data_IF_604646539829
#
_entry.id   IF_604646539829
#
_cell.length_a   1.000
_cell.length_b   1.000
_cell.length_c   1.000
_cell.angle_alpha   90.00
_cell.angle_beta   90.00
_cell.angle_gamma   90.00
#
_symmetry.space_group_name_H-M   'P 1'
#
loop_
_entity.id
_entity.type
_entity.pdbx_description
1 polymer ?
#
# COMPACT_ATOMS: atom_id res chain seq x y z
N UNK A 1 9.44 -8.69 -34.80
CA UNK A 1 10.07 -8.16 -34.07
C UNK A 1 9.53 -6.93 -32.66
N UNK A 2 9.55 -8.30 -31.83
CA UNK A 2 8.69 -7.30 -30.91
C UNK A 2 9.39 -6.05 -29.58
N UNK A 3 8.63 -4.93 -30.03
CA UNK A 3 9.84 -3.75 -29.60
C UNK A 3 9.39 -3.41 -27.77
N UNK A 4 10.19 -3.87 -27.52
CA UNK A 4 9.78 -3.78 -25.72
C UNK A 4 9.50 -2.10 -25.39
N UNK A 5 8.60 -1.59 -24.81
CA UNK A 5 8.89 -0.25 -24.29
C UNK A 5 10.12 -0.16 -23.53
N UNK A 6 10.90 1.24 -23.29
CA UNK A 6 11.81 1.55 -22.30
C UNK A 6 11.32 0.82 -20.86
N UNK A 7 12.12 0.07 -20.28
CA UNK A 7 12.14 -0.43 -19.07
C UNK A 7 12.80 0.48 -18.21
N UNK A 8 11.68 1.34 -17.11
CA UNK A 8 12.83 1.60 -16.25
C UNK A 8 12.66 0.59 -14.91
N UNK A 9 14.03 0.69 -14.32
CA UNK A 9 14.82 -0.02 -13.05
C UNK A 9 15.49 1.05 -12.26
N UNK A 10 14.26 1.05 -10.93
CA UNK A 10 14.98 1.91 -9.96
C UNK A 10 14.57 0.85 -8.82
N UNK A 11 15.74 1.34 -7.54
CA UNK A 11 15.78 0.58 -6.12
C UNK A 11 14.92 1.67 -5.23
N UNK A 12 14.33 1.40 -4.04
CA UNK A 12 13.59 2.16 -3.19
C UNK A 12 14.22 3.24 -2.85
N UNK A 13 15.90 3.08 -2.34
CA UNK A 13 16.40 4.67 -2.17
C UNK A 13 16.53 5.24 -3.63
N UNK A 14 16.80 5.04 -4.76
CA UNK A 14 16.73 5.72 -5.66
C UNK A 14 15.78 6.68 -6.02
N UNK A 15 14.59 6.04 -5.77
CA UNK A 15 13.02 7.14 -6.10
C UNK A 15 12.94 7.35 -4.81
N UNK A 16 13.40 7.46 -3.74
CA UNK A 16 13.11 8.25 -2.39
C UNK A 16 13.71 9.68 -3.12
N UNK A 17 14.91 9.83 -3.47
CA UNK A 17 15.41 10.89 -3.53
C UNK A 17 14.90 11.55 -4.52
N UNK A 18 14.65 11.09 -5.97
CA UNK A 18 13.67 11.65 -6.92
C UNK A 18 12.41 12.06 -6.62
N UNK A 19 11.85 11.38 -5.76
CA UNK A 19 10.34 12.04 -4.95
C UNK A 19 10.55 13.49 -4.21
N UNK A 20 11.57 13.23 -3.62
CA UNK A 20 11.83 14.64 -2.83
C UNK A 20 12.06 15.71 -3.58
N UNK A 21 12.27 15.98 -4.70
CA UNK A 21 12.72 16.46 -5.98
C UNK A 21 11.32 17.21 -6.43
N UNK A 22 10.18 16.24 -6.12
CA UNK A 22 8.86 16.67 -7.10
C UNK A 22 8.39 16.54 -5.87
N UNK A 23 7.42 18.03 -6.56
CA UNK A 23 6.27 18.52 -6.14
C UNK A 23 5.06 17.84 -6.09
N UNK A 24 5.36 16.51 -6.37
CA UNK A 24 3.93 15.18 -6.56
C UNK A 24 3.10 14.78 -5.24
N UNK A 25 1.95 14.41 -5.39
CA UNK A 25 1.48 13.73 -4.31
C UNK A 25 2.01 12.43 -3.92
N UNK A 26 3.07 12.79 -3.31
CA UNK A 26 3.72 11.39 -2.80
C UNK A 26 3.31 10.73 -1.85
N UNK A 27 2.42 11.48 -0.90
CA UNK A 27 1.64 10.14 0.17
C UNK A 27 1.04 9.02 -1.09
N UNK A 28 -0.01 9.76 -2.11
CA UNK A 28 -0.47 8.42 -2.46
C UNK A 28 0.53 7.24 -3.43
N UNK A 29 1.49 7.85 -3.72
CA UNK A 29 2.63 6.90 -4.47
C UNK A 29 2.91 6.71 -3.65
N UNK A 30 3.78 6.62 -2.10
CA UNK A 30 4.04 5.76 -1.51
C UNK A 30 3.28 4.69 -0.73
N UNK A 31 2.11 5.13 -0.68
CA UNK A 31 0.80 4.29 -0.49
C UNK A 31 0.77 3.29 -1.22
N UNK A 32 1.00 3.62 -2.57
CA UNK A 32 0.58 2.24 -3.47
C UNK A 32 1.82 1.41 -3.75
N UNK A 33 2.83 1.73 -3.42
CA UNK A 33 4.63 1.17 -3.82
C UNK A 33 4.35 0.33 -2.48
N UNK A 34 3.94 0.91 -1.41
CA UNK A 34 4.14 0.23 -0.11
C UNK A 34 2.35 -0.99 0.03
N UNK A 35 1.66 -0.97 -0.85
CA UNK A 35 0.81 -1.43 -0.42
C UNK A 35 1.05 -2.92 -1.86
N UNK A 36 1.67 -2.44 -2.55
CA UNK A 36 2.38 -3.31 -3.40
C UNK A 36 3.65 -4.67 -2.79
N UNK A 37 3.89 -4.26 -2.21
CA UNK A 37 5.43 -4.21 -1.31
C UNK A 37 4.86 -5.31 -0.33
N UNK A 38 3.76 -5.11 0.46
CA UNK A 38 2.96 -5.83 1.71
C UNK A 38 2.25 -6.98 0.60
N UNK A 39 1.99 -6.92 -0.46
CA UNK A 39 0.96 -7.95 -0.90
C UNK A 39 2.09 -8.78 -1.41
N UNK A 40 3.35 -8.58 -1.85
CA UNK A 40 4.50 -9.20 -2.34
C UNK A 40 4.96 -9.72 -0.96
N UNK A 41 5.11 -9.71 0.09
CA UNK A 41 5.78 -9.72 1.35
C UNK A 41 4.51 -11.06 1.83
N UNK A 42 3.00 -10.68 1.13
CA UNK A 42 2.10 -11.91 1.96
C UNK A 42 2.24 -12.65 1.10
N UNK A 43 2.32 -12.42 -0.32
CA UNK A 43 2.51 -14.13 -1.13
C UNK A 43 3.81 -14.86 -0.54
N UNK A 44 4.92 -14.05 0.01
CA UNK A 44 6.16 -14.81 0.49
C UNK A 44 6.04 -16.23 1.67
N UNK A 45 4.84 -15.03 2.86
CA UNK A 45 4.50 -15.62 3.63
C UNK A 45 3.26 -17.16 3.66
N UNK A 46 2.51 -16.81 2.17
CA UNK A 46 1.68 -17.87 1.91
C UNK A 46 2.45 -18.98 1.33
N UNK A 47 3.74 -18.91 0.71
CA UNK A 47 4.93 -20.01 0.25
C UNK A 47 5.56 -20.55 1.70
N UNK A 48 5.15 -20.00 3.09
CA UNK A 48 5.77 -20.41 4.21
C UNK A 48 7.11 -19.57 4.38
N UNK A 49 7.29 -18.83 3.37
CA UNK A 49 9.05 -17.70 4.04
C UNK A 49 8.05 -16.76 5.26
N UNK A 50 9.15 -16.99 5.89
CA UNK A 50 9.05 -16.24 7.19
C UNK A 50 10.27 -15.20 7.18
N UNK A 51 11.20 -15.26 6.84
CA UNK A 51 12.64 -14.38 6.76
C UNK A 51 12.87 -14.29 5.30
N UNK A 52 13.37 -12.90 5.02
CA UNK A 52 14.25 -12.55 3.89
C UNK A 52 15.22 -11.94 4.86
N UNK A 53 16.11 -11.73 3.51
CA UNK A 53 17.27 -10.75 3.44
C UNK A 53 17.83 -9.73 4.08
N UNK A 54 18.26 -9.27 4.88
CA UNK A 54 17.74 -7.45 5.43
C UNK A 54 18.57 -6.62 4.55
N UNK A 55 18.54 -7.08 3.30
CA UNK A 55 19.04 -5.70 2.75
C UNK A 55 18.08 -5.67 1.70
N UNK A 56 17.71 -4.73 1.46
CA UNK A 56 16.63 -4.31 0.45
C UNK A 56 16.42 -4.56 -0.96
N UNK A 57 17.80 -4.40 -1.66
CA UNK A 57 17.81 -4.33 -2.65
C UNK A 57 17.68 -5.58 -3.66
N UNK A 58 16.78 -6.48 -3.25
CA UNK A 58 15.97 -7.68 -3.71
C UNK A 58 14.54 -6.93 -4.02
N UNK A 59 13.98 -5.75 -4.22
CA UNK A 59 12.78 -5.23 -4.00
C UNK A 59 13.25 -4.04 -5.36
N UNK A 60 12.95 -4.03 -6.42
CA UNK A 60 12.62 -3.23 -7.55
C UNK A 60 11.59 -2.43 -7.97
N UNK A 61 11.38 -1.37 -8.17
CA UNK A 61 10.60 -0.27 -8.81
C UNK A 61 10.94 -0.36 -10.31
N UNK A 62 9.76 -0.94 -10.92
CA UNK A 62 9.55 -1.30 -12.84
C UNK A 62 8.80 -0.19 -12.69
N UNK A 63 8.92 0.32 -13.95
CA UNK A 63 8.20 0.96 -14.98
C UNK A 63 8.35 1.16 -16.55
N UNK A 64 7.26 0.76 -17.12
CA UNK A 64 6.86 1.15 -18.61
C UNK A 64 6.44 2.21 -19.20
N UNK A 65 6.97 2.43 -20.44
CA UNK A 65 6.96 3.89 -20.49
C UNK A 65 5.46 4.61 -20.55
N UNK A 66 4.46 4.06 -20.84
CA UNK A 66 3.39 4.28 -21.13
C UNK A 66 2.17 4.33 -19.82
N UNK A 67 3.41 3.47 -18.76
CA UNK A 67 2.44 3.28 -16.97
C UNK A 67 2.81 4.60 -16.49
N UNK A 68 1.86 5.37 -15.59
CA UNK A 68 2.47 6.85 -14.71
C UNK A 68 2.94 5.97 -13.70
N UNK A 69 2.62 4.63 -13.17
CA UNK A 69 3.20 4.34 -12.14
C UNK A 69 4.18 3.40 -12.11
N UNK A 70 4.88 3.24 -10.94
CA UNK A 70 5.80 1.95 -10.49
C UNK A 70 5.10 0.87 -10.51
N UNK A 71 5.76 -0.52 -10.68
CA UNK A 71 5.57 -1.82 -10.07
C UNK A 71 6.42 -2.23 -9.27
N UNK A 72 6.53 -2.93 -8.14
CA UNK A 72 7.42 -3.27 -7.00
C UNK A 72 7.41 -4.65 -7.57
N UNK A 73 9.00 -4.85 -7.95
CA UNK A 73 9.40 -6.45 -7.80
C UNK A 73 10.21 -6.87 -7.36
N UNK A 74 10.28 -8.16 -6.73
CA UNK A 74 10.68 -9.00 -6.45
C UNK A 74 11.94 -10.09 -6.76
N UNK A 75 12.81 -9.65 -6.64
CA UNK A 75 13.82 -10.25 -7.22
C UNK A 75 14.82 -11.66 -6.22
N UNK A 76 14.04 -12.03 -5.07
CA UNK A 76 14.94 -13.11 -4.23
C UNK A 76 15.12 -14.35 -4.90
N UNK A 77 16.03 -14.38 -5.29
CA UNK A 77 17.00 -15.68 -5.83
C UNK A 77 17.63 -16.78 -4.38
N UNK A 78 16.41 -17.73 -4.06
CA UNK A 78 16.87 -18.57 -3.20
C UNK A 78 18.39 -18.72 -2.48
N UNK A 79 18.99 -18.69 -3.95
CA UNK A 79 20.42 -19.47 -3.85
C UNK A 79 21.48 -18.50 -3.27
N UNK A 80 21.63 -17.30 -3.13
CA UNK A 80 22.17 -15.77 -3.32
C UNK A 80 22.56 -15.23 -1.49
N UNK A 81 21.21 -15.97 -0.92
CA UNK A 81 20.67 -14.91 0.35
C UNK A 81 21.42 -16.29 1.83
N UNK A 82 22.10 -17.09 1.43
CA UNK A 82 22.44 -18.25 3.01
C UNK A 82 23.07 -17.62 4.07
N UNK A 83 23.85 -16.82 3.71
CA UNK A 83 25.06 -16.26 4.70
C UNK A 83 24.55 -14.69 4.86
N UNK A 84 23.26 -14.13 4.53
CA UNK A 84 23.15 -12.74 4.76
C UNK A 84 22.41 -12.53 6.14
N UNK A 85 22.23 -11.48 6.60
CA UNK A 85 21.61 -11.21 7.84
C UNK A 85 20.10 -11.62 7.42
N UNK A 86 19.00 -12.09 7.95
CA UNK A 86 17.90 -12.20 8.19
C UNK A 86 17.20 -11.13 8.62
N UNK A 87 16.02 -10.74 7.91
CA UNK A 87 14.83 -10.02 8.98
C UNK A 87 13.12 -10.53 8.62
N UNK A 88 12.36 -10.69 9.50
CA UNK A 88 11.51 -11.08 9.24
C UNK A 88 10.35 -10.67 8.55
N UNK A 89 8.98 -10.80 7.96
CA UNK A 89 8.52 -9.75 6.92
C UNK A 89 8.02 -8.59 7.29
N UNK A 90 7.53 -8.87 8.92
CA UNK A 90 7.21 -7.53 8.91
C UNK A 90 7.78 -6.40 9.22
N UNK A 91 9.44 -6.80 9.36
CA UNK A 91 10.43 -6.26 9.48
C UNK A 91 10.91 -5.30 8.36
N UNK A 92 10.52 -5.99 7.40
CA UNK A 92 10.89 -5.52 5.76
C UNK A 92 10.08 -4.69 5.18
N UNK A 93 8.66 -4.66 5.64
CA UNK A 93 7.44 -3.94 5.58
C UNK A 93 8.17 -2.50 6.42
N UNK A 94 8.60 -2.81 7.51
CA UNK A 94 9.12 -1.27 8.61
C UNK A 94 10.12 -0.67 7.70
N UNK A 95 11.04 -1.23 7.35
CA UNK A 95 12.18 -1.06 6.59
C UNK A 95 11.76 -0.72 5.46
N UNK A 96 11.23 -0.77 4.56
CA UNK A 96 11.00 -0.24 3.73
C UNK A 96 10.08 1.27 3.67
N UNK A 97 9.12 1.24 4.65
CA UNK A 97 8.32 2.51 4.96
C UNK A 97 9.27 3.58 5.77
N UNK A 98 9.97 2.94 6.43
CA UNK A 98 11.55 3.99 6.81
C UNK A 98 12.14 4.56 5.32
N UNK A 99 12.52 3.29 4.64
CA UNK A 99 13.13 4.32 3.17
C UNK A 99 12.58 5.07 2.86
N UNK A 100 11.30 4.46 1.96
CA UNK A 100 10.22 6.09 1.45
C UNK A 100 10.22 6.99 2.43
N UNK A 101 9.77 7.21 3.32
CA UNK A 101 9.95 8.38 4.41
C UNK A 101 11.23 8.94 4.58
N UNK A 102 12.87 8.66 4.07
CA UNK A 102 13.68 8.70 4.22
C UNK A 102 14.37 9.14 5.83
N UNK A 103 13.70 8.18 6.84
CA UNK A 103 13.98 7.93 8.08
C UNK A 103 15.06 7.54 8.43
N UNK A 104 16.57 8.15 9.25
CA UNK A 104 17.52 7.14 9.40
C UNK A 104 17.72 6.41 10.70
N UNK A 105 16.55 6.92 11.62
CA UNK A 105 16.73 6.36 12.90
C UNK A 105 15.05 6.15 13.46
N UNK A 106 14.48 4.28 13.43
CA UNK A 106 13.55 4.42 13.68
C UNK A 106 12.55 4.20 14.89
N UNK A 107 13.51 4.36 15.72
CA UNK A 107 12.92 4.88 17.42
C UNK A 107 12.87 6.50 18.05
N UNK A 108 14.00 7.12 17.49
CA UNK A 108 14.48 8.77 17.91
C UNK A 108 13.08 9.30 16.87
N UNK A 109 12.86 9.10 15.52
CA UNK A 109 12.62 10.00 14.11
C UNK A 109 11.19 10.22 14.81
N UNK A 110 10.25 8.99 14.83
CA UNK A 110 8.60 8.84 14.89
C UNK A 110 8.43 9.86 16.02
N UNK A 111 9.08 10.08 16.88
CA UNK A 111 8.80 10.59 18.72
C UNK A 111 8.89 11.65 18.57
N UNK A 112 9.68 12.90 17.63
CA UNK A 112 9.91 14.04 18.17
C UNK A 112 10.07 15.49 16.77
N UNK A 113 10.01 14.24 15.56
CA UNK A 113 10.62 15.42 14.53
C UNK A 113 9.73 14.90 13.12
N UNK A 114 8.46 14.83 13.28
CA UNK A 114 7.66 14.93 11.88
C UNK A 114 7.04 15.92 11.73
N UNK A 115 6.81 16.72 10.92
CA UNK A 115 6.38 18.44 10.22
C UNK A 115 5.11 18.10 11.09
N UNK A 116 4.54 18.85 11.39
CA UNK A 116 3.14 19.03 11.47
C UNK A 116 2.30 18.58 10.66
N UNK A 117 1.78 17.22 10.82
CA UNK A 117 1.58 16.43 9.91
C UNK A 117 0.05 16.22 9.96
N UNK A 118 -0.45 16.28 8.32
CA UNK A 118 -1.42 15.80 7.34
C UNK A 118 -2.13 14.49 8.58
N UNK A 119 -3.55 14.24 8.42
CA UNK A 119 -3.39 12.67 8.57
C UNK A 119 -3.19 11.62 8.08
N UNK A 120 -2.38 11.64 7.16
CA UNK A 120 -1.82 10.62 6.72
C UNK A 120 -0.31 9.80 7.06
N UNK A 121 0.04 11.08 7.70
CA UNK A 121 1.33 10.97 8.34
C UNK A 121 1.08 9.83 9.75
N UNK A 122 0.06 10.34 10.81
CA UNK A 122 -0.57 9.42 11.62
C UNK A 122 -0.74 8.11 11.06
N UNK A 123 -1.83 7.57 10.30
CA UNK A 123 -1.99 6.67 9.83
C UNK A 123 -0.52 5.51 9.43
N UNK A 124 0.74 6.37 8.49
CA UNK A 124 1.74 5.47 8.47
C UNK A 124 2.37 5.33 10.04
N UNK A 125 2.29 6.49 11.03
CA UNK A 125 2.66 6.26 12.02
C UNK A 125 1.68 5.06 13.11
N UNK A 126 0.86 4.68 12.52
CA UNK A 126 0.24 3.38 13.47
C UNK A 126 0.52 2.27 12.80
N UNK A 127 0.41 2.35 11.54
CA UNK A 127 1.38 1.20 10.34
C UNK A 127 2.18 0.21 10.83
N UNK A 128 3.46 1.71 11.37
CA UNK A 128 4.87 1.36 12.01
C UNK A 128 4.80 0.49 13.13
N UNK A 129 3.62 1.29 14.51
CA UNK A 129 3.52 0.40 15.54
C UNK A 129 2.73 -1.06 15.39
N UNK A 130 1.90 -1.40 14.26
CA UNK A 130 1.37 -2.59 13.87
C UNK A 130 3.00 -3.37 13.96
N UNK A 131 3.26 -2.93 12.51
CA UNK A 131 4.47 -3.69 12.37
C UNK A 131 5.72 -4.20 13.36
N UNK A 132 5.62 -3.02 14.07
CA UNK A 132 6.72 -3.43 15.23
C UNK A 132 6.45 -4.55 16.41
N UNK A 133 4.67 -4.18 16.76
CA UNK A 133 4.37 -5.59 17.54
C UNK A 133 4.71 -6.85 17.36
N UNK A 134 5.39 -7.14 16.35
CA UNK A 134 5.83 -8.78 15.83
C UNK A 134 5.46 -9.53 14.50
N UNK A 135 5.76 -10.70 14.36
CA UNK A 135 5.64 -11.18 12.97
C UNK A 135 4.28 -11.93 12.82
N UNK A 136 3.30 -11.11 13.25
CA UNK A 136 1.73 -11.86 13.34
C UNK A 136 1.31 -11.48 11.64
N UNK A 137 0.72 -12.57 11.19
CA UNK A 137 0.09 -12.89 9.95
C UNK A 137 -0.75 -12.01 9.76
N UNK A 138 -1.52 -11.24 11.01
CA UNK A 138 -2.72 -10.51 10.91
C UNK A 138 -2.21 -8.97 10.90
N UNK A 139 -0.76 -8.33 11.67
CA UNK A 139 -0.37 -7.16 11.35
C UNK A 139 0.11 -6.66 9.91
N UNK A 140 0.30 -7.90 8.93
CA UNK A 140 0.65 -7.46 7.31
C UNK A 140 -0.50 -7.27 6.95
N UNK A 141 -1.94 -7.84 6.93
CA UNK A 141 -3.41 -7.88 6.70
C UNK A 141 -3.79 -6.56 6.64
N UNK A 142 -3.79 -6.37 8.22
CA UNK A 142 -4.17 -5.16 9.16
C UNK A 142 -3.49 -4.09 8.19
N UNK A 143 -2.10 -3.91 7.84
CA UNK A 143 -1.24 -2.37 7.49
C UNK A 143 -1.94 -3.07 5.59
N UNK A 144 -2.17 -3.40 4.84
CA UNK A 144 -2.94 -3.52 3.79
C UNK A 144 -4.22 -3.31 4.03
N UNK A 145 -5.06 -3.47 4.41
CA UNK A 145 -6.20 -3.08 4.62
C UNK A 145 -5.97 -1.08 5.10
N UNK A 146 -5.54 -0.91 5.45
CA UNK A 146 -5.24 0.71 5.94
C UNK A 146 -4.80 1.00 4.80
N UNK A 147 -3.91 0.28 4.23
CA UNK A 147 -3.16 0.91 2.71
C UNK A 147 -4.28 1.32 1.64
N UNK A 148 -5.01 0.24 1.79
CA UNK A 148 -6.37 0.27 0.99
C UNK A 148 -7.35 1.17 1.26
N UNK A 149 -7.71 1.28 2.17
CA UNK A 149 -8.53 2.40 2.86
C UNK A 149 -8.22 3.90 2.52
N UNK A 150 -6.71 4.22 3.10
CA UNK A 150 -6.08 5.31 2.07
C UNK A 150 -6.16 5.45 0.79
N UNK A 151 -6.00 4.19 -0.12
CA UNK A 151 -6.17 4.78 -1.32
C UNK A 151 -7.47 4.72 -1.84
N UNK A 152 -8.56 4.11 -1.38
CA UNK A 152 -9.92 3.60 -2.33
C UNK A 152 -10.53 3.97 -1.46
N UNK A 153 -10.70 3.94 -0.32
CA UNK A 153 -11.77 4.02 0.36
C UNK A 153 -12.52 4.89 0.76
N UNK A 154 -13.67 5.49 1.52
CA UNK A 154 -14.91 6.40 0.81
C UNK A 154 -14.05 7.46 1.98
N UNK A 155 -14.14 8.81 0.95
CA UNK A 155 -14.32 10.05 1.46
C UNK A 155 -14.89 10.39 2.35
N UNK A 156 -14.82 10.55 3.69
CA UNK A 156 -15.35 11.06 4.91
C UNK A 156 -17.13 11.74 4.51
N UNK A 157 -16.59 12.62 3.47
CA UNK A 157 -18.04 12.95 3.02
C UNK A 157 -19.24 12.19 2.35
N UNK A 158 -19.06 11.02 2.31
CA UNK A 158 -19.89 9.68 2.05
C UNK A 158 -20.58 9.27 3.50
N UNK A 159 -20.30 9.20 4.31
CA UNK A 159 -20.83 8.86 5.88
C UNK A 159 -21.44 10.19 6.47
N UNK A 160 -22.00 11.01 5.85
CA UNK A 160 -22.66 12.05 6.11
C UNK A 160 -24.66 11.68 6.30
N UNK A 161 -24.68 10.92 6.80
CA UNK A 161 -25.83 10.00 6.79
C UNK A 161 -27.17 10.67 6.06
N UNK A 162 -27.36 9.93 5.05
CA UNK A 162 -28.68 9.56 5.05
C UNK A 162 -29.53 8.98 6.10
N UNK A 163 -30.43 9.76 6.97
CA UNK A 163 -31.59 8.73 7.95
C UNK A 163 -31.19 8.39 8.65
N UNK A 164 -31.41 8.10 9.86
CA UNK A 164 -31.52 7.15 11.54
C UNK A 164 -31.39 5.98 11.36
N UNK A 165 -31.37 4.99 10.59
CA UNK A 165 -31.30 3.84 11.11
C UNK A 165 -30.21 2.58 10.32
N UNK A 166 -29.22 3.27 9.98
CA UNK A 166 -28.58 2.48 8.81
C UNK A 166 -27.18 2.12 9.89
N UNK A 167 -26.44 1.31 9.68
CA UNK A 167 -25.31 0.60 10.14
C UNK A 167 -24.34 1.34 9.34
N UNK A 168 -22.81 1.80 10.06
CA UNK A 168 -21.90 2.39 9.46
C UNK A 168 -22.07 0.98 8.78
N UNK A 169 -21.65 -0.27 8.63
CA UNK A 169 -20.77 -1.30 7.68
C UNK A 169 -22.22 -1.66 6.85
N UNK A 170 -23.58 -0.93 6.86
CA UNK A 170 -23.82 -1.20 5.69
C UNK A 170 -24.12 -0.43 4.54
N UNK A 171 -23.82 1.01 5.50
CA UNK A 171 -23.39 2.45 4.37
C UNK A 171 -21.82 1.81 3.76
N UNK A 172 -20.82 1.28 4.24
CA UNK A 172 -20.08 1.17 3.32
C UNK A 172 -20.60 -0.16 2.87
N UNK A 173 -20.71 -1.48 2.59
CA UNK A 173 -21.45 -2.00 1.79
C UNK A 173 -22.19 -1.39 0.57
N UNK A 174 -23.23 -1.02 0.76
CA UNK A 174 -23.26 -0.02 -0.58
C UNK A 174 -22.50 0.71 -0.80
N UNK A 175 -21.63 1.80 -0.35
CA UNK A 175 -20.58 2.24 -1.05
C UNK A 175 -19.82 1.35 -2.10
N UNK A 176 -19.66 -0.21 -1.28
CA UNK A 176 -18.45 -1.07 -2.20
C UNK A 176 -19.35 -1.23 -3.17
N UNK A 177 -20.67 -1.58 -3.00
CA UNK A 177 -21.50 -2.20 -4.13
C UNK A 177 -21.28 -1.49 -5.52
N UNK A 178 -21.58 0.01 -4.92
CA UNK A 178 -22.04 0.94 -6.10
C UNK A 178 -20.45 1.06 -6.79
N UNK A 179 -19.15 1.04 -6.10
CA UNK A 179 -18.09 1.29 -6.57
C UNK A 179 -17.74 -0.03 -7.44
N UNK A 180 -18.01 -1.28 -7.42
CA UNK A 180 -17.73 -2.29 -8.30
C UNK A 180 -18.61 -2.25 -9.08
N UNK A 181 -20.37 -1.98 -9.14
CA UNK A 181 -20.80 -1.69 -10.19
C UNK A 181 -20.42 -0.50 -11.70
N UNK A 182 -19.84 0.44 -10.46
CA UNK A 182 -19.33 2.12 -11.77
C UNK A 182 -17.69 1.27 -12.49
N UNK A 183 -16.78 0.33 -11.79
CA UNK A 183 -15.51 -0.24 -12.27
C UNK A 183 -15.99 -0.57 -13.45
N UNK A 184 -16.99 -2.45 -13.14
CA UNK A 184 -17.12 -3.18 -13.74
C UNK A 184 -17.97 -2.45 -15.19
N UNK A 185 -18.89 -1.56 -15.20
CA UNK A 185 -19.44 -0.62 -16.28
C UNK A 185 -18.19 0.07 -17.00
N UNK A 186 -17.39 0.40 -16.62
CA UNK A 186 -15.91 1.33 -17.00
C UNK A 186 -15.38 0.07 -17.55
N UNK A 187 -14.90 -1.17 -16.84
CA UNK A 187 -14.64 -2.00 -17.83
C UNK A 187 -15.10 -2.51 -19.33
N UNK A 188 -16.32 -2.80 -18.72
CA UNK A 188 -17.44 -3.17 -20.46
C UNK A 188 -17.25 -2.22 -21.50
N UNK A 189 -17.13 -1.12 -21.16
CA UNK A 189 -17.22 0.05 -22.06
C UNK A 189 -15.89 -0.05 -22.42
N UNK A 190 -15.19 0.09 -21.69
CA UNK A 190 -13.30 0.32 -22.12
C UNK A 190 -13.01 -0.84 -23.12
N UNK A 191 -13.56 -2.36 -22.98
CA UNK A 191 -13.74 -3.15 -23.66
C UNK A 191 -13.08 -3.36 -25.43
N UNK A 192 -14.20 -2.40 -26.08
CA UNK A 192 -13.90 -1.96 -26.94
C UNK A 192 -12.86 -1.30 -27.83
N UNK A 193 -12.19 -0.67 -26.81
CA UNK A 193 -11.03 0.24 -27.06
C UNK A 193 -9.17 -0.49 -26.85
N UNK A 194 -9.70 -2.02 -26.33
CA UNK A 194 -8.53 -2.69 -26.04
C UNK A 194 -7.70 -1.83 -24.93
N UNK A 195 -7.93 -1.36 -24.44
CA UNK A 195 -7.31 -0.52 -23.53
C UNK A 195 -6.03 -1.66 -22.49
N UNK A 196 -5.09 -1.01 -22.15
CA UNK A 196 -4.65 -2.22 -21.28
C UNK A 196 -4.33 -1.58 -19.95
N UNK A 197 -4.93 -2.19 -18.86
CA UNK A 197 -5.17 -1.87 -17.67
C UNK A 197 -3.82 -1.22 -16.92
N UNK A 198 -3.83 0.09 -16.50
CA UNK A 198 -2.65 0.38 -15.59
C UNK A 198 -2.60 -0.77 -14.51
N UNK A 199 -1.02 -0.22 -13.51
CA UNK A 199 -0.78 -1.38 -12.73
C UNK A 199 -1.46 -0.76 -11.28
N UNK A 200 -2.05 0.30 -11.04
CA UNK A 200 -2.99 1.14 -10.63
C UNK A 200 -4.15 0.66 -10.15
N UNK A 201 -5.01 0.41 -11.62
CA UNK A 201 -6.61 0.33 -11.91
C UNK A 201 -6.01 -1.69 -11.68
N UNK A 202 -5.20 -2.21 -11.79
CA UNK A 202 -5.13 -3.49 -11.53
C UNK A 202 -5.10 -3.84 -10.12
N UNK A 203 -4.54 -3.18 -9.23
CA UNK A 203 -4.50 -3.05 -7.54
C UNK A 203 -5.85 -2.89 -7.17
N UNK A 204 -6.86 -1.79 -7.88
CA UNK A 204 -8.06 -1.39 -7.49
C UNK A 204 -9.12 -2.46 -7.62
N UNK A 205 -8.99 -2.76 -8.78
CA UNK A 205 -9.82 -3.89 -9.23
C UNK A 205 -9.52 -5.49 -7.74
N UNK A 206 -8.12 -5.88 -7.57
CA UNK A 206 -8.21 -6.70 -6.60
C UNK A 206 -8.74 -6.54 -4.98
N UNK A 207 -8.50 -5.21 -5.21
CA UNK A 207 -9.29 -4.61 -3.96
C UNK A 207 -10.45 -4.42 -3.66
N UNK A 208 -11.23 -4.55 -4.48
CA UNK A 208 -12.74 -4.44 -5.03
C UNK A 208 -13.27 -5.81 -5.06
N UNK A 209 -12.87 -6.63 -5.24
CA UNK A 209 -13.14 -8.28 -4.99
C UNK A 209 -12.67 -8.41 -3.73
N UNK A 210 -11.92 -8.56 -3.37
CA UNK A 210 -11.16 -9.01 -1.97
C UNK A 210 -11.92 -8.37 -0.52
N UNK A 211 -12.58 -6.95 -0.77
CA UNK A 211 -12.71 -6.08 0.87
C UNK A 211 -14.03 -6.49 1.15
N UNK A 212 -14.39 -6.45 1.94
CA UNK A 212 -15.83 -6.41 2.22
C UNK A 212 -16.16 -5.57 3.30
N UNK A 213 -17.40 -4.99 3.66
CA UNK A 213 -17.41 -3.81 4.22
C UNK A 213 -16.90 -3.89 6.00
N UNK A 214 -17.10 -5.13 6.57
CA UNK A 214 -16.38 -5.34 7.44
C UNK A 214 -14.88 -4.65 7.78
N UNK A 215 -14.10 -5.24 6.49
CA UNK A 215 -12.41 -5.23 6.50
C UNK A 215 -12.34 -3.36 6.39
N UNK A 216 -13.21 -2.92 5.62
CA UNK A 216 -13.17 -1.51 5.51
C UNK A 216 -13.72 -0.62 6.70
N UNK A 217 -14.57 -1.09 7.31
CA UNK A 217 -15.02 -0.46 8.95
C UNK A 217 -13.87 -0.80 9.83
N UNK A 218 -13.48 -2.02 9.98
CA UNK A 218 -12.16 -1.97 10.68
C UNK A 218 -10.96 -0.86 10.67
N UNK A 219 -10.68 -1.02 8.93
CA UNK A 219 -9.44 0.01 8.71
C UNK A 219 -10.07 1.48 9.27
N UNK A 220 -11.27 1.87 8.69
CA UNK A 220 -12.23 3.25 9.54
C UNK A 220 -11.29 3.40 10.14
N UNK A 221 -12.12 2.79 11.19
CA UNK A 221 -12.09 3.01 12.88
C UNK A 221 -10.44 3.32 13.63
N UNK A 222 -9.54 2.29 12.58
CA UNK A 222 -8.35 3.15 13.11
C UNK A 222 -7.49 4.31 12.34
N UNK A 223 -8.69 4.48 11.21
CA UNK A 223 -8.31 6.08 10.76
C UNK A 223 -8.36 6.91 11.99
N UNK A 224 -9.73 7.01 12.31
CA UNK A 224 -10.55 7.81 13.48
C UNK A 224 -9.81 7.45 14.61
N UNK A 225 -9.22 6.68 14.96
CA UNK A 225 -8.64 6.96 16.56
C UNK A 225 -7.30 7.74 16.26
N UNK A 226 -6.67 8.02 14.75
CA UNK A 226 -5.48 8.42 14.58
C UNK A 226 -6.06 9.94 14.61
N UNK A 227 -7.17 10.39 13.97
CA UNK A 227 -7.51 11.75 14.13
C UNK A 227 -7.93 12.31 15.21
N UNK A 228 -8.52 11.55 16.24
CA UNK A 228 -9.09 12.20 17.49
C UNK A 228 -7.82 12.61 18.25
N UNK A 229 -6.34 11.38 18.54
CA UNK A 229 -5.47 11.78 19.36
C UNK A 229 -4.49 12.91 18.48
N UNK A 230 -5.14 14.04 17.43
CA UNK A 230 -4.65 15.37 17.19
C UNK A 230 -5.33 16.47 18.11
#
# INVERSE_FOLDING_TARGET
MYVFGRLQVETLETYTKKLITSNMNWEREISFILLQLINGLKTLQAQGIEEIPATMDHFLLTRVDKDPQYRVVNILDGSSYENEPKMTLCNAALASMLTLFQLKNPVSELGQDLPELTPSVGMFRSMCSILRQGSSISNLEQVKSMLEYMLWGPSDIAFEVSSHQETREESLQRWLDLERATVLHNLIRSQGLRIQLTVFEEYHLLFLVQTCAKMLHEASLLFESEVACM
#
